data_IF_149106510121
#
_entry.id   IF_149106510121
#
_cell.length_a   1.000
_cell.length_b   1.000
_cell.length_c   1.000
_cell.angle_alpha   90.00
_cell.angle_beta   90.00
_cell.angle_gamma   90.00
#
_symmetry.space_group_name_H-M   'P 1'
#
loop_
_entity.id
_entity.type
_entity.pdbx_description
1 polymer ?
#
# COMPACT_ATOMS: atom_id res chain seq x y z
N UNK A 1 -20.74 4.28 -12.99
CA UNK A 1 -19.28 4.07 -12.08
C UNK A 1 -19.15 2.43 -11.87
N UNK A 2 -18.30 1.87 -12.70
CA UNK A 2 -17.93 0.85 -12.56
C UNK A 2 -17.05 1.19 -10.46
N UNK A 3 -17.46 0.04 -10.08
CA UNK A 3 -17.11 -0.12 -8.67
C UNK A 3 -15.77 -0.91 -8.66
N UNK A 4 -14.67 -0.35 -8.95
CA UNK A 4 -13.78 -0.28 -9.48
C UNK A 4 -12.66 -1.41 -8.05
N UNK A 5 -12.89 -2.72 -8.09
CA UNK A 5 -12.96 -3.74 -7.13
C UNK A 5 -11.26 -3.89 -7.11
N UNK A 6 -10.50 -3.36 -5.97
CA UNK A 6 -9.21 -3.44 -5.98
C UNK A 6 -8.81 -4.81 -5.41
N UNK A 7 -8.06 -5.62 -5.70
CA UNK A 7 -7.54 -7.42 -4.93
C UNK A 7 -6.72 -6.32 -3.77
N UNK A 8 -6.47 -6.77 -2.99
CA UNK A 8 -5.51 -7.43 -2.08
C UNK A 8 -4.48 -7.49 -1.88
N UNK A 9 -2.83 -6.91 -2.50
CA UNK A 9 -1.98 -7.91 -2.72
C UNK A 9 -1.32 -9.16 -2.02
N UNK A 10 -1.91 -8.94 -0.25
CA UNK A 10 -1.71 -10.02 0.32
C UNK A 10 -2.15 -11.18 0.50
N UNK A 11 -3.44 -10.88 0.38
CA UNK A 11 -4.84 -12.04 0.76
C UNK A 11 -5.77 -12.44 -0.44
N UNK A 12 -5.21 -11.70 -1.32
CA UNK A 12 -6.01 -11.92 -2.55
C UNK A 12 -7.63 -11.75 -2.84
N UNK A 13 -8.11 -11.43 -1.72
CA UNK A 13 -9.53 -11.16 -1.67
C UNK A 13 -9.65 -9.33 -1.62
N UNK A 14 -11.07 -9.19 -2.43
CA UNK A 14 -11.69 -7.89 -2.52
C UNK A 14 -11.76 -6.80 -2.13
N UNK A 15 -10.97 -5.78 -2.12
CA UNK A 15 -11.38 -4.45 -1.01
C UNK A 15 -12.68 -3.56 -1.10
N UNK A 16 -13.57 -4.12 -0.12
CA UNK A 16 -14.87 -3.61 -0.54
C UNK A 16 -14.77 -2.48 0.31
N UNK A 17 -13.65 -1.64 1.50
CA UNK A 17 -13.77 -0.33 2.18
C UNK A 17 -12.15 -0.15 2.77
N UNK A 18 -12.18 0.68 2.96
CA UNK A 18 -10.81 1.01 3.67
C UNK A 18 -9.46 0.83 2.93
N UNK A 19 -8.97 1.38 1.76
CA UNK A 19 -8.39 0.67 0.81
C UNK A 19 -6.97 1.91 1.07
N UNK A 20 -5.95 0.45 1.42
CA UNK A 20 -4.69 1.22 1.79
C UNK A 20 -3.97 0.82 0.56
N UNK A 21 -2.49 2.16 -0.09
CA UNK A 21 -2.03 1.87 -0.90
C UNK A 21 -0.38 1.60 -0.42
N UNK A 22 0.05 0.80 -0.99
CA UNK A 22 1.86 0.62 -1.23
C UNK A 22 2.64 1.14 -2.30
N UNK A 23 3.00 2.14 -2.32
CA UNK A 23 4.05 2.53 -3.44
C UNK A 23 5.55 2.18 -3.39
N UNK A 24 5.92 1.14 -4.60
CA UNK A 24 7.09 0.57 -4.41
C UNK A 24 8.30 1.07 -5.50
N UNK A 25 8.85 2.03 -4.75
CA UNK A 25 9.84 2.87 -5.56
C UNK A 25 11.11 2.02 -6.05
N UNK A 26 11.46 1.77 -6.95
CA UNK A 26 12.98 0.52 -7.44
C UNK A 26 13.50 1.49 -7.64
N UNK A 27 15.35 1.81 -8.04
CA UNK A 27 15.89 2.75 -7.48
C UNK A 27 15.76 3.94 -7.17
N UNK A 28 15.54 3.80 -5.94
CA UNK A 28 15.02 5.36 -4.90
C UNK A 28 16.22 6.17 -4.74
N UNK A 29 17.46 5.61 -4.60
CA UNK A 29 18.50 6.35 -4.04
C UNK A 29 19.27 7.11 -5.41
N UNK A 30 18.62 6.34 -6.95
CA UNK A 30 18.80 7.52 -8.27
C UNK A 30 18.19 8.59 -8.17
N UNK A 31 18.17 9.34 -9.46
CA UNK A 31 17.28 10.65 -9.79
C UNK A 31 15.88 10.58 -9.82
N UNK A 32 15.02 11.00 -9.75
CA UNK A 32 13.61 10.95 -9.78
C UNK A 32 13.26 10.13 -11.21
N UNK A 33 13.74 10.90 -12.16
CA UNK A 33 13.79 10.82 -13.62
C UNK A 33 13.75 9.50 -13.75
N UNK A 34 14.39 8.50 -13.53
CA UNK A 34 15.21 7.11 -13.29
C UNK A 34 14.19 6.24 -12.20
N UNK A 35 13.67 6.75 -11.35
CA UNK A 35 12.97 5.69 -10.39
C UNK A 35 11.87 5.02 -11.32
N UNK A 36 11.70 4.32 -10.61
CA UNK A 36 10.37 3.29 -11.28
C UNK A 36 9.32 2.98 -9.81
N UNK A 37 8.24 3.31 -10.05
CA UNK A 37 7.07 3.21 -9.20
C UNK A 37 5.90 2.48 -9.74
N UNK A 38 5.81 1.51 -8.29
CA UNK A 38 4.59 0.44 -8.77
C UNK A 38 3.73 0.77 -7.54
N UNK A 39 2.41 0.92 -8.12
CA UNK A 39 1.00 0.90 -6.68
C UNK A 39 0.67 -0.26 -6.62
N UNK A 40 0.41 -0.75 -5.41
CA UNK A 40 -0.68 -2.00 -4.94
C UNK A 40 -1.39 -1.46 -3.75
N UNK A 41 -2.73 -2.15 -4.18
CA UNK A 41 -3.22 -2.18 -3.20
C UNK A 41 -3.91 -2.99 -1.95
N UNK A 42 -4.31 -2.99 -1.06
CA UNK A 42 -4.32 -3.79 0.43
C UNK A 42 -5.24 -3.79 1.42
N UNK A 43 -5.35 -4.47 2.37
CA UNK A 43 -6.27 -3.82 3.74
C UNK A 43 -5.54 -3.25 4.66
N UNK A 44 -5.80 -2.32 4.89
CA UNK A 44 -5.11 -2.16 5.81
C UNK A 44 -4.77 -2.49 7.79
N UNK A 45 -5.20 -3.82 7.52
CA UNK A 45 -4.89 -4.92 8.14
C UNK A 45 -3.59 -5.97 7.56
N UNK A 46 -4.27 -6.23 6.41
CA UNK A 46 -2.79 -7.38 6.02
C UNK A 46 -1.76 -6.59 5.74
N UNK A 47 -1.56 -5.37 6.04
CA UNK A 47 -0.53 -4.34 6.02
C UNK A 47 -0.23 -4.28 7.33
N UNK A 48 -0.67 -4.36 8.53
CA UNK A 48 -0.24 -4.11 9.65
C UNK A 48 0.13 -5.56 10.43
N UNK A 49 -0.26 -6.55 9.99
CA UNK A 49 -0.10 -8.18 10.07
C UNK A 49 1.73 -8.00 9.24
N UNK A 50 2.05 -7.70 7.76
CA UNK A 50 3.25 -7.81 7.25
C UNK A 50 4.05 -7.40 7.86
N UNK A 51 3.97 -5.76 8.49
CA UNK A 51 4.78 -4.92 9.07
C UNK A 51 5.32 -5.57 10.49
N UNK A 52 6.97 -5.58 10.88
CA UNK A 52 7.44 -5.64 11.69
C UNK A 52 6.91 -5.10 13.08
N UNK A 53 6.28 -5.71 14.13
CA UNK A 53 6.04 -5.39 15.86
C UNK A 53 6.69 -4.44 16.57
N UNK A 54 8.43 -4.51 15.86
CA UNK A 54 9.17 -4.26 16.42
C UNK A 54 9.81 -2.75 16.25
N UNK A 55 9.25 -1.92 15.37
CA UNK A 55 9.23 -0.49 15.14
C UNK A 55 7.94 0.03 15.05
N UNK A 56 7.79 1.10 15.55
CA UNK A 56 6.47 2.17 15.17
C UNK A 56 6.48 1.87 13.61
N UNK A 57 5.18 1.82 13.30
CA UNK A 57 5.06 1.80 11.83
C UNK A 57 4.16 3.83 12.08
N UNK A 58 4.62 4.57 11.40
CA UNK A 58 4.01 5.93 11.30
C UNK A 58 3.06 5.66 9.99
N UNK A 59 2.09 4.96 10.10
CA UNK A 59 0.59 5.05 9.51
C UNK A 59 0.41 6.55 9.38
N UNK A 60 0.37 7.31 8.48
CA UNK A 60 -0.16 8.55 8.53
C UNK A 60 -1.27 8.49 7.98
N UNK A 61 -2.01 8.33 9.14
CA UNK A 61 -3.80 8.43 9.00
C UNK A 61 -3.96 10.15 8.84
N UNK A 62 -3.74 10.51 7.35
CA UNK A 62 -4.30 11.43 6.23
C UNK A 62 -5.68 11.45 6.47
N UNK A 63 -6.15 11.67 8.00
CA UNK A 63 -7.55 12.21 8.48
C UNK A 63 -7.42 13.14 8.42
N UNK A 64 -8.64 13.86 7.49
CA UNK A 64 -9.53 15.00 7.45
C UNK A 64 -10.44 15.33 8.35
#
# INVERSE_FOLDING_TARGET
MEKNSYQCCFCDEQIISDVTELVVVANWDKDKSSQQEQQMFCHMECLKKAVSSKFPLYIADLVD
#
